data_IF_570086960731
#
_entry.id   IF_570086960731
#
_cell.length_a   1.000
_cell.length_b   1.000
_cell.length_c   1.000
_cell.angle_alpha   90.00
_cell.angle_beta   90.00
_cell.angle_gamma   90.00
#
_symmetry.space_group_name_H-M   'P 1'
#
loop_
_entity.id
_entity.type
_entity.pdbx_description
1 polymer ?
#
# COMPACT_ATOMS: atom_id res chain seq x y z
N UNK A 1 7.49 -16.71 -1.98
CA UNK A 1 6.63 -15.45 -2.60
C UNK A 1 5.26 -15.40 -1.40
N UNK A 2 5.36 -14.30 -0.98
CA UNK A 2 3.74 -13.94 0.05
C UNK A 2 3.27 -14.02 -0.59
N UNK A 3 1.85 -14.86 -0.16
CA UNK A 3 0.77 -15.00 -0.96
C UNK A 3 -0.49 -13.43 -0.42
N UNK A 4 -1.01 -12.89 -1.34
CA UNK A 4 -1.67 -12.23 -1.21
C UNK A 4 -2.79 -11.55 0.07
N UNK A 5 -2.97 -12.98 0.71
CA UNK A 5 -4.00 -12.86 2.08
C UNK A 5 -3.20 -12.26 2.77
N UNK A 6 -1.99 -12.85 3.32
CA UNK A 6 -0.88 -12.14 4.51
C UNK A 6 -0.51 -10.92 3.66
N UNK A 7 -0.25 -10.77 2.76
CA UNK A 7 0.08 -9.37 2.56
C UNK A 7 -0.82 -8.08 2.56
N UNK A 8 -2.09 -8.58 2.33
CA UNK A 8 -3.63 -7.79 3.11
C UNK A 8 -3.10 -8.07 5.05
N UNK A 9 -2.81 -8.85 5.42
CA UNK A 9 -2.86 -8.75 6.72
C UNK A 9 -1.86 -8.07 6.97
N UNK A 10 -0.27 -7.60 6.56
CA UNK A 10 0.67 -6.92 6.80
C UNK A 10 -0.13 -5.48 6.73
N UNK A 11 -0.48 -5.26 5.41
CA UNK A 11 -1.14 -3.46 5.20
C UNK A 11 -1.49 -3.48 6.24
N UNK A 12 -2.95 -4.13 6.62
CA UNK A 12 -3.20 -3.58 7.35
C UNK A 12 -3.40 -3.50 9.00
N UNK A 13 -2.45 -4.45 9.22
CA UNK A 13 -1.14 -4.45 10.60
C UNK A 13 -0.92 -3.03 10.48
N UNK A 14 0.05 -2.56 9.34
CA UNK A 14 0.46 -0.90 9.49
C UNK A 14 -0.25 -0.20 9.23
N UNK A 15 -1.40 -0.29 8.66
CA UNK A 15 -2.92 0.96 8.49
C UNK A 15 -3.80 1.12 9.76
N UNK A 16 -3.30 0.15 10.23
CA UNK A 16 -4.37 0.66 11.99
C UNK A 16 -3.14 0.77 13.16
N UNK A 17 -1.66 0.71 12.63
CA UNK A 17 -0.68 1.37 13.30
C UNK A 17 -0.44 2.88 12.85
N UNK A 18 -0.90 3.01 12.17
CA UNK A 18 -0.49 4.37 11.34
C UNK A 18 -1.86 5.54 11.51
N UNK A 19 -3.02 4.75 11.61
CA UNK A 19 -4.60 5.65 11.60
C UNK A 19 -5.15 4.96 12.52
N UNK A 20 -4.62 4.82 14.19
CA UNK A 20 -5.43 4.26 14.95
C UNK A 20 -6.94 4.60 15.30
N UNK A 21 -7.10 6.09 14.92
CA UNK A 21 -8.55 6.64 15.12
C UNK A 21 -9.53 6.00 13.76
N UNK A 22 -8.73 5.74 12.70
CA UNK A 22 -9.50 5.74 11.44
C UNK A 22 -9.90 3.71 11.21
N UNK A 23 -9.27 3.02 12.32
CA UNK A 23 -9.25 1.74 11.95
C UNK A 23 -10.61 1.48 12.02
N UNK A 24 -12.01 1.55 12.16
CA UNK A 24 -13.34 1.38 12.08
C UNK A 24 -13.57 1.97 10.35
N UNK A 25 -13.18 2.32 10.30
CA UNK A 25 -13.29 3.16 8.37
C UNK A 25 -12.16 2.69 7.38
N UNK A 26 -11.36 1.98 8.13
CA UNK A 26 -10.44 0.96 7.22
C UNK A 26 -11.09 0.12 6.19
N UNK A 27 -10.75 0.28 4.96
CA UNK A 27 -11.60 -0.81 4.11
C UNK A 27 -10.02 -1.08 2.93
N UNK A 28 -9.46 -2.35 3.18
CA UNK A 28 -9.00 -2.75 2.04
C UNK A 28 -9.68 -3.09 0.83
N UNK A 29 -9.07 -3.43 -0.52
CA UNK A 29 -9.48 -3.50 -1.81
C UNK A 29 -8.90 -4.30 -2.84
N UNK A 30 -9.05 -5.92 -2.02
CA UNK A 30 -7.93 -6.47 -2.70
C UNK A 30 -7.92 -6.48 -4.19
N UNK A 31 -9.44 -6.52 -5.32
CA UNK A 31 -9.31 -6.56 -6.26
C UNK A 31 -8.62 -5.64 -7.27
N UNK A 32 -8.23 -4.16 -6.27
CA UNK A 32 -7.10 -3.73 -7.09
C UNK A 32 -6.09 -3.46 -6.10
N UNK A 33 -5.13 -4.61 -5.69
CA UNK A 33 -4.57 -5.03 -5.17
C UNK A 33 -3.62 -5.68 -6.69
N UNK A 34 -2.17 -5.39 -6.61
CA UNK A 34 -1.22 -5.56 -7.53
C UNK A 34 -0.32 -6.18 -7.72
N UNK A 35 0.18 -7.59 -7.79
CA UNK A 35 1.68 -7.69 -7.61
C UNK A 35 2.74 -7.64 -8.80
N UNK A 36 3.82 -7.14 -8.09
CA UNK A 36 5.17 -6.61 -8.92
C UNK A 36 6.40 -7.73 -8.37
N UNK A 37 7.41 -7.98 -8.86
CA UNK A 37 8.60 -8.36 -9.00
C UNK A 37 9.03 -8.34 -7.54
N UNK A 38 8.75 -6.96 -6.81
CA UNK A 38 9.79 -6.73 -5.76
C UNK A 38 8.35 -7.18 -4.76
N UNK A 39 7.51 -7.08 -4.51
CA UNK A 39 6.20 -6.97 -3.73
C UNK A 39 4.63 -6.86 -3.70
N UNK A 40 3.90 -7.00 -3.21
CA UNK A 40 2.18 -6.58 -3.72
C UNK A 40 2.10 -4.93 -3.23
N UNK A 41 1.50 -4.25 -4.37
CA UNK A 41 0.90 -3.24 -3.65
C UNK A 41 -0.44 -3.04 -3.54
N UNK A 42 -0.38 -3.28 -2.35
CA UNK A 42 -1.75 -3.49 -1.96
C UNK A 42 -3.04 -2.17 -1.47
N UNK A 43 -3.95 -1.76 -2.25
CA UNK A 43 -5.08 -1.05 -1.97
C UNK A 43 -5.84 -0.89 -1.20
N UNK A 44 -6.38 0.44 -0.37
CA UNK A 44 -7.28 0.36 0.46
C UNK A 44 -7.71 1.80 0.64
N UNK A 45 -8.93 2.13 1.37
CA UNK A 45 -9.87 3.20 1.11
C UNK A 45 -9.91 3.83 2.55
N UNK A 46 -11.01 4.93 2.75
CA UNK A 46 -11.84 4.86 3.96
C UNK A 46 -12.92 4.75 3.71
N UNK A 47 -13.96 3.95 4.52
CA UNK A 47 -15.33 3.99 3.95
C UNK A 47 -16.14 5.13 3.81
N UNK A 48 -16.06 5.80 4.66
CA UNK A 48 -16.75 7.74 4.57
C UNK A 48 -16.41 7.81 3.20
N UNK A 49 -15.12 7.97 2.28
CA UNK A 49 -15.12 8.34 0.90
C UNK A 49 -15.91 7.49 -0.16
N UNK A 50 -15.57 5.82 0.30
CA UNK A 50 -16.47 4.96 -0.54
C UNK A 50 -17.75 5.25 -0.63
N UNK A 51 -18.09 5.78 0.36
CA UNK A 51 -19.97 5.67 0.72
C UNK A 51 -20.37 6.95 -0.12
N UNK A 52 -19.70 8.28 -0.06
CA UNK A 52 -20.27 9.79 -0.33
C UNK A 52 -19.66 9.54 -1.45
N UNK A 53 -18.37 9.60 -1.71
CA UNK A 53 -17.61 10.03 -2.84
C UNK A 53 -16.91 11.18 -2.95
N UNK A 54 -17.11 12.22 -1.81
CA UNK A 54 -16.04 13.20 -1.23
C UNK A 54 -14.75 13.07 -1.10
N UNK A 55 -13.79 13.58 -2.45
CA UNK A 55 -12.65 13.47 -2.80
C UNK A 55 -11.66 13.86 -1.38
N UNK A 56 -12.36 14.72 -0.98
CA UNK A 56 -11.64 15.49 0.26
C UNK A 56 -11.65 14.52 1.76
N UNK A 57 -12.43 13.15 1.60
CA UNK A 57 -12.31 11.96 2.37
C UNK A 57 -11.33 10.90 1.80
N UNK A 58 -10.92 11.30 0.68
CA UNK A 58 -9.98 10.28 0.31
C UNK A 58 -8.70 9.92 1.12
N UNK A 59 -8.13 8.81 1.33
CA UNK A 59 -6.29 8.99 1.69
C UNK A 59 -5.17 9.51 0.79
N UNK A 60 -4.63 10.45 0.83
CA UNK A 60 -3.71 10.64 -0.08
C UNK A 60 -2.91 9.91 -0.80
N UNK A 61 -2.73 8.81 0.10
CA UNK A 61 -1.78 7.78 -0.55
C UNK A 61 -3.14 6.73 -0.13
N UNK A 62 -3.26 5.79 -1.14
CA UNK A 62 -4.45 4.55 -1.14
C UNK A 62 -4.21 3.52 -1.33
N UNK A 63 -2.46 3.40 -1.02
CA UNK A 63 -1.50 1.88 -1.51
C UNK A 63 -0.36 2.24 -0.26
N UNK A 64 -0.48 0.69 -0.14
CA UNK A 64 0.72 0.34 0.99
C UNK A 64 1.59 -0.97 0.44
N UNK A 65 2.90 -1.00 0.07
CA UNK A 65 3.75 -1.98 -0.29
C UNK A 65 4.23 -2.55 0.61
N UNK A 66 3.70 -4.35 0.43
CA UNK A 66 4.36 -5.16 0.90
C UNK A 66 5.28 -6.28 -0.01
N UNK A 67 6.71 -6.04 0.84
CA UNK A 67 7.80 -6.82 -0.10
C UNK A 67 7.35 -8.46 -0.06
N UNK A 68 7.96 -9.23 -0.84
CA UNK A 68 7.64 -10.37 -0.80
C UNK A 68 8.86 -11.00 -0.13
N UNK A 69 10.29 -10.23 0.56
CA UNK A 69 11.14 -10.97 0.94
C UNK A 69 10.83 -10.86 2.36
N UNK A 70 9.37 -10.30 3.14
CA UNK A 70 9.43 -10.53 4.06
C UNK A 70 9.78 -9.26 4.65
N UNK A 71 10.44 -8.13 3.91
CA UNK A 71 10.52 -6.81 4.14
C UNK A 71 9.32 -6.43 5.18
N UNK A 72 9.73 -4.76 5.89
CA UNK A 72 8.67 -4.38 6.58
C UNK A 72 7.63 -4.02 5.16
N UNK A 73 6.22 -3.49 6.20
CA UNK A 73 4.86 -2.54 4.99
C UNK A 73 5.20 -1.30 5.30
N UNK A 74 5.02 -0.58 3.91
CA UNK A 74 5.68 0.77 3.85
C UNK A 74 4.56 1.56 3.17
N UNK A 75 4.74 2.74 2.87
CA UNK A 75 4.06 3.67 1.67
C UNK A 75 5.18 4.03 0.89
N UNK A 76 4.58 3.87 -0.69
CA UNK A 76 5.64 4.47 -1.33
C UNK A 76 6.03 5.78 -1.24
N UNK A 77 7.50 6.27 -1.77
CA UNK A 77 7.17 7.50 -2.01
C UNK A 77 6.72 8.64 -2.98
N UNK A 78 5.95 9.66 -2.26
CA UNK A 78 4.64 10.20 -2.59
C UNK A 78 5.48 11.16 -4.04
N UNK A 79 6.55 10.70 -4.39
CA UNK A 79 7.12 11.85 -5.77
C UNK A 79 7.33 10.91 -7.03
N UNK A 80 6.76 9.19 -6.78
CA UNK A 80 7.20 8.96 -7.68
C UNK A 80 5.50 8.05 -8.14
N UNK A 81 5.33 7.74 -9.38
CA UNK A 81 4.34 6.77 -9.73
C UNK A 81 4.85 5.51 -8.77
N UNK A 82 3.47 4.73 -7.77
CA UNK A 82 3.90 3.03 -7.61
C UNK A 82 4.78 2.21 -8.78
N UNK A 83 4.29 2.16 -9.87
CA UNK A 83 4.85 1.30 -10.85
C UNK A 83 6.34 1.08 -11.21
N UNK A 84 6.52 2.97 -10.86
CA UNK A 84 8.35 3.26 -11.20
C UNK A 84 8.98 2.94 -9.78
N UNK A 85 8.54 2.95 -8.95
CA UNK A 85 8.77 2.71 -7.51
C UNK A 85 9.23 1.11 -7.57
N UNK A 86 8.05 0.62 -7.71
CA UNK A 86 8.28 -0.91 -7.82
C UNK A 86 9.09 -1.42 -8.80
N UNK A 87 8.69 -1.43 -10.05
CA UNK A 87 10.39 -1.25 -11.04
C UNK A 87 11.78 -1.24 -10.53
N UNK A 88 12.07 0.31 -9.97
CA UNK A 88 13.52 0.29 -9.34
C UNK A 88 13.57 -0.62 -8.45
N UNK A 89 12.97 -0.45 -7.17
CA UNK A 89 13.11 -1.80 -6.41
C UNK A 89 13.37 -3.16 -6.57
N UNK A 90 12.86 -3.30 -7.74
CA UNK A 90 12.94 -4.84 -8.27
C UNK A 90 14.49 -4.79 -9.05
N UNK A 91 14.70 -3.67 -9.69
CA UNK A 91 15.91 -3.44 -10.36
C UNK A 91 17.29 -3.02 -9.64
N UNK A 92 16.87 -2.92 -8.04
CA UNK A 92 18.13 -2.59 -7.42
C UNK A 92 18.93 -1.12 -7.20
N UNK A 93 17.92 -0.05 -8.16
CA UNK A 93 17.79 1.32 -8.38
C UNK A 93 17.22 1.67 -7.29
N UNK A 94 17.14 1.43 -6.68
CA UNK A 94 16.32 2.40 -5.09
C UNK A 94 16.69 1.48 -3.64
N UNK A 95 17.04 2.72 -2.91
CA UNK A 95 17.82 3.85 -2.74
C UNK A 95 18.58 4.65 -4.39
N UNK A 96 18.05 5.64 -4.54
CA UNK A 96 19.34 6.26 -5.40
C UNK A 96 20.35 6.34 -4.38
N UNK A 97 21.73 6.33 -5.53
CA UNK A 97 23.28 6.06 -4.92
C UNK A 97 23.28 7.88 -4.90
N UNK A 98 24.05 8.01 -3.91
CA UNK A 98 24.44 9.72 -3.16
C UNK A 98 25.49 9.45 -4.77
#
# INVERSE_FOLDING_TARGET
MLSKEEALDFAAALLRRVYPEKTDSLVMVPEKCVEYAYGWAIAFDWKEHIETGDWLLSPITSVVIVPHDGGKAHFPPSVLPVDDYMHRRASGDWPPKE
#
